data_IF_654576236140
#
_entry.id   IF_654576236140
#
_cell.length_a   1.000
_cell.length_b   1.000
_cell.length_c   1.000
_cell.angle_alpha   90.00
_cell.angle_beta   90.00
_cell.angle_gamma   90.00
#
_symmetry.space_group_name_H-M   'P 1'
#
loop_
_entity.id
_entity.type
_entity.pdbx_description
1 polymer ?
#
# COMPACT_ATOMS: atom_id res chain seq x y z
N UNK A 1 -19.52 27.10 -26.41
CA UNK A 1 -18.13 26.98 -25.73
C UNK A 1 -18.91 25.53 -24.94
N UNK A 2 -18.13 24.64 -25.73
CA UNK A 2 -18.45 23.49 -24.56
C UNK A 2 -18.08 23.16 -23.36
N UNK A 3 -18.46 23.07 -22.25
CA UNK A 3 -18.40 22.75 -20.73
C UNK A 3 -17.64 21.26 -20.70
N UNK A 4 -15.94 21.21 -20.69
CA UNK A 4 -15.38 20.16 -20.15
C UNK A 4 -15.69 19.65 -18.45
N UNK A 5 -17.07 19.19 -18.40
CA UNK A 5 -17.26 18.72 -16.77
C UNK A 5 -16.04 17.63 -16.87
N UNK A 6 -15.24 18.54 -15.91
CA UNK A 6 -13.68 17.44 -14.90
C UNK A 6 -14.86 16.88 -14.57
N UNK A 7 -15.08 15.20 -14.23
CA UNK A 7 -15.23 14.78 -13.21
C UNK A 7 -14.43 13.89 -12.89
N UNK A 8 -14.02 14.61 -11.84
CA UNK A 8 -13.29 14.25 -10.79
C UNK A 8 -13.35 12.68 -10.23
N UNK A 9 -12.61 11.85 -11.26
CA UNK A 9 -12.29 10.55 -10.43
C UNK A 9 -12.15 10.49 -9.00
N UNK A 10 -12.73 10.12 -7.56
CA UNK A 10 -12.16 10.01 -6.48
C UNK A 10 -11.32 9.02 -6.65
N UNK A 11 -9.98 9.25 -6.23
CA UNK A 11 -9.01 8.12 -6.05
C UNK A 11 -9.58 6.81 -5.06
N UNK A 12 -9.91 6.20 -5.67
CA UNK A 12 -10.40 4.56 -4.45
C UNK A 12 -9.18 4.19 -3.64
N UNK A 13 -9.39 4.37 -2.70
CA UNK A 13 -8.04 3.67 -1.64
C UNK A 13 -9.12 2.54 -1.34
N UNK A 14 -8.62 0.90 -1.28
CA UNK A 14 -9.35 -0.13 -0.95
C UNK A 14 -8.31 -1.14 -1.20
N UNK A 15 -8.39 -1.34 0.54
CA UNK A 15 -7.27 -2.43 1.21
C UNK A 15 -8.47 -3.85 0.93
N UNK A 16 -7.61 -4.45 0.82
CA UNK A 16 -8.02 -6.05 0.80
C UNK A 16 -7.18 -6.57 2.03
N UNK A 17 -7.50 -7.17 2.96
CA UNK A 17 -7.06 -8.30 4.12
C UNK A 17 -7.64 -9.47 4.41
N UNK A 18 -6.74 -10.06 5.28
CA UNK A 18 -7.58 -11.01 5.90
C UNK A 18 -8.05 -10.64 7.30
N UNK A 19 -9.46 -11.29 7.32
CA UNK A 19 -10.15 -10.78 8.64
C UNK A 19 -9.87 -10.96 9.99
N UNK A 20 -9.22 -11.89 10.19
CA UNK A 20 -8.16 -11.82 11.58
C UNK A 20 -7.36 -10.68 11.71
N UNK A 21 -6.77 -9.94 11.24
CA UNK A 21 -5.68 -9.34 11.47
C UNK A 21 -5.71 -8.17 11.66
N UNK A 22 -5.99 -7.51 12.92
CA UNK A 22 -5.96 -6.16 13.39
C UNK A 22 -4.87 -4.99 13.40
N UNK A 23 -3.83 -5.35 12.59
CA UNK A 23 -2.89 -4.24 12.60
C UNK A 23 -3.29 -3.67 11.17
N UNK A 24 -3.45 -4.56 10.12
CA UNK A 24 -3.95 -4.24 9.07
C UNK A 24 -5.35 -2.57 8.99
N UNK A 25 -5.73 -2.68 10.63
CA UNK A 25 -6.89 -1.45 10.69
C UNK A 25 -6.17 -0.32 10.79
N UNK A 26 -5.02 -0.26 12.10
CA UNK A 26 -4.07 0.84 12.58
C UNK A 26 -3.32 1.22 11.42
N UNK A 27 -3.20 0.38 10.04
CA UNK A 27 -2.41 0.75 8.88
C UNK A 27 -3.04 1.31 8.12
N UNK A 28 -4.79 1.08 7.81
CA UNK A 28 -5.69 1.91 6.94
C UNK A 28 -5.66 3.10 7.87
N UNK A 29 -5.99 3.40 9.47
CA UNK A 29 -6.12 4.91 10.08
C UNK A 29 -5.25 5.63 9.76
N UNK A 30 -3.93 5.01 9.71
CA UNK A 30 -2.81 5.61 9.55
C UNK A 30 -2.88 6.42 8.15
N UNK A 31 -3.11 5.90 7.31
CA UNK A 31 -2.83 5.93 5.44
C UNK A 31 -4.17 6.74 5.47
N UNK A 32 -5.47 6.84 5.85
CA UNK A 32 -6.43 8.01 5.74
C UNK A 32 -5.88 9.32 6.29
N UNK A 33 -5.29 9.20 7.77
CA UNK A 33 -4.99 10.13 8.14
C UNK A 33 -4.39 11.09 7.55
N UNK A 34 -2.84 10.77 7.06
CA UNK A 34 -2.14 10.79 6.74
C UNK A 34 -2.24 11.56 5.04
N UNK A 35 -3.35 10.95 4.78
CA UNK A 35 -3.19 11.05 2.96
C UNK A 35 -4.82 12.20 2.89
N UNK A 36 -5.35 12.31 3.55
CA UNK A 36 -6.89 12.85 4.06
C UNK A 36 -7.77 12.32 2.33
N UNK A 37 -7.56 10.61 3.36
CA UNK A 37 -8.40 9.76 2.48
C UNK A 37 -9.00 8.43 2.83
N UNK A 38 -10.02 8.31 2.42
CA UNK A 38 -10.90 6.89 2.88
C UNK A 38 -10.53 5.84 2.25
N UNK A 39 -9.97 5.20 3.14
CA UNK A 39 -9.59 3.32 2.66
C UNK A 39 -10.95 2.82 2.88
N UNK A 40 -11.22 2.09 1.91
CA UNK A 40 -11.91 1.57 2.10
C UNK A 40 -11.56 -0.12 2.46
N UNK A 41 -12.56 -0.94 3.41
CA UNK A 41 -11.64 -2.01 3.27
C UNK A 41 -12.68 -3.55 3.10
N UNK A 42 -11.85 -4.45 2.41
CA UNK A 42 -12.81 -5.69 2.21
C UNK A 42 -11.96 -6.60 2.67
N UNK A 43 -12.83 -7.40 3.07
CA UNK A 43 -12.41 -8.99 4.26
C UNK A 43 -12.10 -10.01 2.58
N UNK A 44 -10.95 -10.44 2.43
CA UNK A 44 -10.60 -11.55 1.59
C UNK A 44 -10.71 -12.81 2.02
N UNK A 45 -11.65 -13.51 1.28
CA UNK A 45 -11.58 -14.77 2.16
C UNK A 45 -10.19 -16.07 1.81
N UNK A 46 -9.78 -15.28 -0.02
CA UNK A 46 -8.39 -15.97 -0.32
C UNK A 46 -7.42 -15.15 -0.61
N UNK A 47 -6.38 -14.13 0.54
CA UNK A 47 -5.57 -13.28 0.19
C UNK A 47 -4.59 -13.88 -0.35
N UNK A 48 -4.01 -15.12 -0.62
CA UNK A 48 -3.12 -15.59 -1.69
C UNK A 48 -3.08 -15.45 -3.59
N UNK A 49 -4.76 -15.64 -3.56
CA UNK A 49 -5.50 -15.84 -4.72
C UNK A 49 -4.89 -14.47 -4.94
N UNK A 50 -5.74 -13.78 -4.47
CA UNK A 50 -5.71 -12.09 -4.68
C UNK A 50 -4.73 -11.57 -4.75
N UNK A 51 -3.89 -11.44 -4.11
CA UNK A 51 -1.95 -11.36 -3.94
C UNK A 51 -1.24 -11.93 -5.43
N UNK A 52 -1.58 -13.11 -5.87
CA UNK A 52 -1.36 -13.85 -7.56
C UNK A 52 -2.24 -13.21 -8.51
N UNK A 53 -3.02 -12.46 -8.24
CA UNK A 53 -3.71 -11.69 -9.37
C UNK A 53 -3.52 -10.61 -9.61
N UNK A 54 -2.93 -9.69 -8.52
CA UNK A 54 -2.40 -9.01 -8.16
C UNK A 54 -0.47 -8.50 -8.61
N UNK A 55 -0.30 -9.58 -9.23
CA UNK A 55 1.23 -10.09 -9.09
C UNK A 55 1.84 -9.66 -8.01
N UNK A 56 2.12 -9.63 -7.13
CA UNK A 56 2.30 -9.34 -5.57
C UNK A 56 3.27 -10.24 -5.66
N UNK A 57 4.84 -9.96 -5.52
CA UNK A 57 5.56 -10.98 -5.30
C UNK A 57 5.98 -11.86 -3.90
N UNK A 58 6.09 -13.26 -3.84
CA UNK A 58 5.68 -14.05 -3.16
C UNK A 58 6.14 -13.64 -1.39
N UNK A 59 7.85 -13.17 -1.85
CA UNK A 59 8.80 -12.63 -0.92
C UNK A 59 8.64 -11.58 -0.43
N UNK A 60 7.62 -10.55 -0.95
CA UNK A 60 7.31 -9.30 -0.25
C UNK A 60 5.96 -9.35 0.40
N UNK A 61 5.28 -10.57 0.31
CA UNK A 61 3.85 -10.69 0.98
C UNK A 61 3.73 -10.24 2.25
N UNK A 62 2.82 -9.60 2.91
CA UNK A 62 2.51 -8.87 4.02
C UNK A 62 1.12 -9.69 4.51
N UNK A 63 0.37 -9.09 5.69
CA UNK A 63 -0.96 -9.68 5.92
C UNK A 63 -2.13 -8.74 4.99
N UNK A 64 -1.88 -7.57 4.51
CA UNK A 64 -3.15 -7.08 3.71
C UNK A 64 -2.60 -5.95 2.41
N UNK A 65 -3.14 -5.99 1.47
CA UNK A 65 -3.11 -5.43 0.16
C UNK A 65 -3.75 -4.36 -0.68
N UNK A 66 -3.12 -3.64 -0.69
CA UNK A 66 -4.33 -1.80 -1.00
C UNK A 66 -4.00 -1.76 -2.62
N UNK A 67 -5.42 -1.48 -2.75
CA UNK A 67 -5.62 -0.91 -4.76
C UNK A 67 -5.69 0.29 -4.49
N UNK A 68 -4.74 1.19 -5.53
CA UNK A 68 -4.84 2.77 -5.41
C UNK A 68 -4.71 3.45 -6.90
N UNK A 69 -5.41 4.35 -7.52
CA UNK A 69 -4.94 4.26 -8.95
C UNK A 69 -4.31 3.32 -10.02
N UNK A 70 -4.36 2.03 -9.45
CA UNK A 70 -3.72 1.50 -10.71
C UNK A 70 -2.34 0.81 -9.96
N UNK A 71 -2.08 1.42 -8.73
CA UNK A 71 -0.85 0.58 -7.88
C UNK A 71 -1.07 -0.34 -7.13
N UNK A 72 -0.38 -1.56 -6.83
CA UNK A 72 -0.72 -2.02 -5.17
C UNK A 72 -0.03 -1.81 -4.30
N UNK A 73 -0.08 -2.04 -3.40
CA UNK A 73 0.45 -1.48 -1.98
C UNK A 73 0.67 -2.54 -0.96
N UNK A 74 1.26 -2.71 -0.73
CA UNK A 74 1.65 -4.30 -0.02
C UNK A 74 1.95 -4.17 1.11
N UNK A 75 1.68 -4.67 2.36
CA UNK A 75 1.87 -4.67 3.77
C UNK A 75 1.92 -3.15 4.24
N UNK A 76 2.94 -2.83 5.34
CA UNK A 76 3.26 -1.16 6.45
C UNK A 76 4.01 -0.58 5.29
N UNK A 77 3.60 -0.43 4.06
CA UNK A 77 4.03 0.75 3.55
C UNK A 77 3.55 2.32 3.82
N UNK A 78 4.37 3.10 4.05
CA UNK A 78 4.35 4.94 5.09
C UNK A 78 3.34 5.64 4.00
N UNK A 79 2.46 6.13 4.07
CA UNK A 79 1.71 7.23 3.72
C UNK A 79 2.28 8.25 2.38
N UNK A 80 3.65 8.44 2.86
CA UNK A 80 4.44 9.64 2.42
C UNK A 80 4.98 8.98 1.38
N UNK A 81 5.22 7.46 1.26
CA UNK A 81 6.18 6.66 0.20
C UNK A 81 4.41 6.36 -0.84
N UNK A 82 3.42 6.36 -0.40
CA UNK A 82 2.72 6.09 -1.55
C UNK A 82 2.16 7.55 -2.45
N UNK A 83 1.99 8.25 -1.36
CA UNK A 83 1.94 10.06 -1.58
C UNK A 83 2.94 10.03 -3.33
N UNK A 84 4.37 9.90 -2.68
CA UNK A 84 5.53 9.95 -3.53
C UNK A 84 5.34 9.10 -4.72
N UNK A 85 4.62 7.78 -4.73
CA UNK A 85 4.08 6.68 -5.88
C UNK A 85 3.33 7.63 -6.76
N UNK A 86 2.03 7.77 -6.41
CA UNK A 86 1.07 8.49 -6.82
C UNK A 86 1.30 9.77 -7.74
N UNK A 87 2.53 10.83 -7.05
CA UNK A 87 3.33 11.86 -7.50
C UNK A 87 3.76 11.76 -8.72
N UNK A 88 4.88 10.81 -8.58
CA UNK A 88 6.01 10.45 -9.66
C UNK A 88 5.21 9.86 -10.90
N UNK A 89 4.63 8.80 -10.25
CA UNK A 89 4.11 7.74 -11.54
C UNK A 89 5.26 6.85 -12.36
N UNK A 90 6.76 6.46 -11.80
CA UNK A 90 7.23 5.59 -12.16
C UNK A 90 7.05 4.60 -13.29
N UNK A 91 7.92 4.59 -14.55
CA UNK A 91 7.48 4.15 -15.73
C UNK A 91 7.62 2.73 -14.81
N UNK A 92 7.21 1.35 -15.32
CA UNK A 92 7.19 0.19 -15.06
C UNK A 92 7.51 -0.27 -13.28
N UNK A 93 6.77 0.41 -13.04
CA UNK A 93 6.50 0.09 -11.05
C UNK A 93 5.17 -0.01 -11.24
N UNK A 94 4.98 -1.23 -10.63
CA UNK A 94 3.31 -1.28 -10.36
C UNK A 94 2.97 -1.64 -9.40
N UNK A 95 3.85 -1.21 -8.16
CA UNK A 95 3.35 -1.42 -6.45
C UNK A 95 4.72 -1.06 -5.56
N UNK A 96 4.20 -0.66 -4.35
CA UNK A 96 5.00 -0.80 -3.60
C UNK A 96 5.20 -1.93 -1.89
N UNK A 97 6.14 -2.22 -1.46
CA UNK A 97 5.72 -3.21 -0.82
C UNK A 97 6.77 -3.20 0.29
N UNK A 98 6.41 -3.52 1.57
CA UNK A 98 6.94 -3.41 2.77
C UNK A 98 6.85 -5.44 3.54
N UNK A 99 8.02 -5.74 3.29
CA UNK A 99 7.95 -7.33 3.55
C UNK A 99 8.32 -7.62 4.97
N UNK A 100 7.64 -8.28 5.53
CA UNK A 100 6.86 -8.93 6.81
C UNK A 100 6.40 -7.83 7.74
N UNK A 101 7.13 -7.73 8.43
CA UNK A 101 6.23 -7.15 9.69
C UNK A 101 7.04 -5.96 10.95
N UNK A 102 7.72 -5.42 9.88
CA UNK A 102 9.12 -4.76 10.74
C UNK A 102 8.44 -3.39 12.03
N UNK A 103 9.45 -3.87 13.32
CA UNK A 103 8.17 -2.78 14.46
C UNK A 103 8.99 -1.67 13.84
N UNK A 104 7.65 -0.85 14.19
CA UNK A 104 7.82 0.78 14.03
C UNK A 104 7.47 0.92 12.36
N UNK A 105 7.34 -0.10 11.79
CA UNK A 105 6.47 0.59 11.01
C UNK A 105 4.82 0.81 11.28
N UNK A 106 4.02 1.33 9.87
CA UNK A 106 2.54 1.86 10.42
C UNK A 106 1.70 1.54 10.70
N UNK A 107 1.22 0.72 12.08
CA UNK A 107 0.06 0.55 12.85
C UNK A 107 1.18 -0.90 13.41
N UNK A 108 2.26 -1.02 13.59
CA UNK A 108 3.46 -1.73 14.03
C UNK A 108 4.13 -0.91 15.38
N UNK A 109 3.61 0.21 15.71
CA UNK A 109 3.93 1.31 16.40
C UNK A 109 4.54 0.58 17.88
N UNK A 110 5.79 0.75 18.39
CA UNK A 110 5.83 -0.28 20.12
C UNK A 110 6.71 0.94 21.13
N UNK A 111 6.15 1.98 20.78
CA UNK A 111 6.97 2.73 21.85
C UNK A 111 7.75 3.58 21.31
N UNK A 112 9.07 3.13 21.76
CA UNK A 112 10.47 3.73 21.00
C UNK A 112 11.01 2.77 20.20
N UNK A 113 10.14 2.11 20.20
CA UNK A 113 11.43 0.47 19.73
C UNK A 113 11.15 0.57 17.96
N UNK A 114 11.81 0.46 17.17
CA UNK A 114 11.83 0.87 15.53
C UNK A 114 12.79 0.10 15.12
N UNK A 115 12.58 -0.41 13.67
CA UNK A 115 13.44 -1.14 13.25
C UNK A 115 13.48 -0.71 11.87
N UNK A 116 14.75 -0.53 11.10
CA UNK A 116 15.01 0.01 9.74
C UNK A 116 14.38 -0.77 8.80
N UNK A 117 14.09 0.26 7.99
CA UNK A 117 13.05 -1.04 6.96
C UNK A 117 13.52 -0.77 5.37
N UNK A 118 12.67 -1.25 4.70
CA UNK A 118 12.76 -0.53 3.35
C UNK A 118 11.91 -0.36 2.36
N UNK A 119 11.35 0.36 1.58
CA UNK A 119 9.87 0.07 0.76
C UNK A 119 10.61 0.08 -0.47
N UNK A 120 9.88 -1.37 -1.07
CA UNK A 120 10.65 -2.14 -2.29
C UNK A 120 9.62 -1.60 -3.40
N UNK A 121 9.83 -0.68 -4.46
CA UNK A 121 9.27 -0.72 -5.48
C UNK A 121 9.23 -2.07 -6.53
N UNK A 122 8.27 -2.57 -7.21
CA UNK A 122 8.38 -4.03 -7.78
C UNK A 122 7.05 -3.38 -9.14
N UNK A 123 7.15 -4.58 -10.23
CA UNK A 123 7.06 -4.13 -11.51
C UNK A 123 7.97 -4.47 -12.66
N UNK A 124 7.55 -4.62 -13.59
CA UNK A 124 7.81 -4.58 -15.22
C UNK A 124 9.43 -3.91 -15.02
N UNK A 125 9.76 -3.32 -14.28
CA UNK A 125 11.49 -2.20 -14.08
C UNK A 125 12.02 -3.29 -13.49
N UNK A 126 11.62 -4.04 -12.53
CA UNK A 126 12.12 -5.45 -11.42
C UNK A 126 11.89 -4.49 -10.58
N UNK A 127 12.84 -4.93 -9.81
CA UNK A 127 12.59 -4.72 -7.74
C UNK A 127 13.64 -3.83 -7.63
N UNK A 128 13.38 -2.57 -6.85
CA UNK A 128 14.32 -1.50 -6.14
C UNK A 128 14.31 -1.44 -5.34
N UNK A 129 15.05 -0.65 -4.13
CA UNK A 129 14.59 0.49 -3.07
C UNK A 129 13.84 1.54 -3.25
N UNK A 130 12.62 2.07 -2.72
CA UNK A 130 12.18 3.35 -3.46
C UNK A 130 12.48 4.17 -2.02
N UNK A 131 12.30 3.57 -0.56
CA UNK A 131 12.49 4.49 0.05
C UNK A 131 12.76 3.60 1.37
N UNK A 132 13.93 4.26 2.35
CA UNK A 132 14.08 3.63 3.82
C UNK A 132 13.86 3.99 4.62
N UNK A 133 13.44 3.83 5.82
CA UNK A 133 12.97 4.81 7.30
C UNK A 133 13.78 3.85 8.28
#
# INVERSE_FOLDING_TARGET
MAACTNVAQATSYTMHRDPQCGCCEAWADHVSDNMDARVATVDEPDMSAFKDAQNVPQDLRSCHTMIVSGYVIEGHVPADAIAKLLRERPQGVDGLAVAGMPLGSPGMEMGAQRQSYEVIAFGDAGRRVFARY
#
